data_IF_702068731577
#
_entry.id   IF_702068731577
#
_cell.length_a   1.000
_cell.length_b   1.000
_cell.length_c   1.000
_cell.angle_alpha   90.00
_cell.angle_beta   90.00
_cell.angle_gamma   90.00
#
_symmetry.space_group_name_H-M   'P 1'
#
loop_
_entity.id
_entity.type
_entity.pdbx_description
1 polymer ?
#
# COMPACT_ATOMS: atom_id res chain seq x y z
N UNK A 1 3.08 5.47 11.96
CA UNK A 1 3.20 4.18 11.43
C UNK A 1 2.01 3.72 9.98
N UNK A 2 0.88 4.77 10.30
CA UNK A 2 -0.06 4.46 9.67
C UNK A 2 0.16 5.34 8.23
N UNK A 3 0.11 4.47 6.83
CA UNK A 3 0.40 4.90 5.20
C UNK A 3 -0.76 5.15 4.86
N UNK A 4 -1.39 6.21 4.36
CA UNK A 4 -2.04 7.10 3.51
C UNK A 4 -2.04 6.22 2.05
N UNK A 5 -2.61 5.70 1.51
CA UNK A 5 -3.07 5.20 0.91
C UNK A 5 -4.45 5.38 -0.48
N UNK A 6 -4.19 5.84 -1.50
CA UNK A 6 -5.20 6.16 -2.38
C UNK A 6 -5.76 4.91 -3.21
N UNK A 7 -6.79 5.24 -3.70
CA UNK A 7 -7.58 4.32 -4.08
C UNK A 7 -8.40 4.85 -5.56
N UNK A 8 -8.75 4.14 -6.35
CA UNK A 8 -9.74 4.78 -7.11
C UNK A 8 -10.25 3.37 -8.68
N UNK A 9 -11.12 3.69 -8.66
CA UNK A 9 -11.72 2.79 -9.27
C UNK A 9 -11.50 3.61 -10.95
N UNK A 10 -10.74 2.37 -11.47
CA UNK A 10 -10.96 2.42 -13.33
C UNK A 10 -11.39 1.64 -13.77
N UNK A 11 -11.97 1.53 -15.22
CA UNK A 11 -12.43 0.92 -15.91
C UNK A 11 -11.86 -0.13 -16.21
N UNK A 12 -12.30 -1.55 -16.57
CA UNK A 12 -11.24 -2.84 -17.03
C UNK A 12 -11.39 -2.83 -18.73
N UNK A 13 -10.77 -1.48 -19.37
CA UNK A 13 -10.90 -1.54 -20.89
C UNK A 13 -9.00 -1.00 -21.05
N UNK A 14 -8.40 -0.91 -22.20
CA UNK A 14 -7.43 -0.26 -22.64
C UNK A 14 -7.21 1.13 -22.43
N UNK A 15 -6.04 1.58 -22.27
CA UNK A 15 -6.23 3.60 -22.17
C UNK A 15 -6.38 3.87 -20.53
N UNK A 16 -7.13 3.47 -19.87
CA UNK A 16 -8.08 3.59 -18.89
C UNK A 16 -7.25 3.89 -17.63
N UNK A 17 -6.37 2.72 -17.57
CA UNK A 17 -5.32 2.49 -16.42
C UNK A 17 -4.42 4.06 -16.61
N UNK A 18 -3.96 4.20 -17.51
CA UNK A 18 -2.60 5.04 -18.08
C UNK A 18 -3.28 6.44 -17.61
N UNK A 19 -4.25 7.17 -17.67
CA UNK A 19 -4.94 8.82 -17.74
C UNK A 19 -4.72 9.02 -15.57
N UNK A 20 -4.88 8.52 -14.93
CA UNK A 20 -4.18 8.97 -13.57
C UNK A 20 -2.76 8.54 -13.17
N UNK A 21 -2.54 7.85 -14.16
CA UNK A 21 -0.92 7.77 -13.59
C UNK A 21 -0.30 8.67 -14.56
N UNK A 22 -0.67 9.08 -15.63
CA UNK A 22 -0.25 10.31 -16.50
C UNK A 22 -0.40 11.73 -15.68
N UNK A 23 -1.42 12.15 -15.42
CA UNK A 23 -1.33 12.80 -14.51
C UNK A 23 -0.50 13.58 -13.34
N UNK A 24 -0.51 12.32 -12.80
CA UNK A 24 0.49 12.26 -11.62
C UNK A 24 2.07 12.37 -11.73
N UNK A 25 2.08 11.72 -13.10
CA UNK A 25 3.50 12.08 -13.94
C UNK A 25 3.81 13.53 -14.11
N UNK A 26 2.69 14.11 -14.72
CA UNK A 26 2.84 15.23 -15.05
C UNK A 26 3.03 16.55 -14.03
N UNK A 27 2.17 16.08 -12.74
CA UNK A 27 2.73 16.82 -11.82
C UNK A 27 3.70 16.40 -11.07
N UNK A 28 4.85 15.65 -11.19
CA UNK A 28 5.69 15.14 -10.82
C UNK A 28 6.02 14.42 -9.72
N UNK A 29 4.60 13.82 -9.45
CA UNK A 29 4.29 12.96 -8.48
C UNK A 29 5.31 11.55 -8.68
N UNK A 30 5.55 11.01 -7.96
CA UNK A 30 6.17 9.43 -8.18
C UNK A 30 5.78 8.70 -7.63
N UNK A 31 5.34 7.46 -8.39
CA UNK A 31 4.86 6.89 -7.67
C UNK A 31 5.56 5.49 -7.04
N UNK A 32 5.20 5.47 -5.56
CA UNK A 32 6.40 4.73 -4.59
C UNK A 32 5.89 2.91 -5.03
N UNK A 33 4.91 2.67 -4.51
CA UNK A 33 4.31 1.34 -4.89
C UNK A 33 2.76 1.45 -5.42
N UNK A 34 2.07 0.38 -6.11
CA UNK A 34 0.97 0.57 -6.63
C UNK A 34 0.03 -1.47 -6.94
N UNK A 35 -1.02 -1.18 -6.67
CA UNK A 35 -1.65 -2.97 -7.18
C UNK A 35 -3.24 -2.65 -7.63
N UNK A 36 -2.92 -2.91 -8.78
CA UNK A 36 -4.66 -3.38 -9.52
C UNK A 36 -5.14 -4.50 -9.40
N UNK A 37 -6.04 -4.42 -8.81
CA UNK A 37 -7.38 -5.63 -8.42
C UNK A 37 -8.64 -5.56 -9.16
N UNK A 38 -8.74 -6.84 -10.10
CA UNK A 38 -9.67 -7.13 -10.76
C UNK A 38 -10.86 -6.97 -10.26
N UNK A 39 -12.36 -6.66 -10.10
CA UNK A 39 -13.38 -6.68 -9.95
C UNK A 39 -14.96 -7.29 -11.38
N UNK A 40 -13.76 -7.12 -12.32
CA UNK A 40 -14.65 -7.94 -13.42
C UNK A 40 -14.61 -6.71 -14.84
N UNK A 41 -15.53 -5.54 -14.43
CA UNK A 41 -16.07 -4.51 -15.16
C UNK A 41 -14.69 -2.86 -14.78
N UNK A 42 -14.60 -3.16 -13.66
CA UNK A 42 -13.66 -1.98 -13.26
C UNK A 42 -12.54 -2.73 -12.54
N UNK A 43 -11.34 -2.32 -12.47
CA UNK A 43 -10.40 -2.81 -11.71
C UNK A 43 -10.15 -1.33 -10.27
N UNK A 44 -9.48 -1.77 -9.14
CA UNK A 44 -9.25 -1.31 -8.14
C UNK A 44 -7.78 -0.67 -8.08
N UNK A 45 -7.31 0.45 -8.65
CA UNK A 45 -6.29 0.89 -8.81
C UNK A 45 -5.70 1.54 -7.18
N UNK A 46 -4.93 1.11 -6.56
CA UNK A 46 -4.25 1.44 -4.84
C UNK A 46 -2.99 1.96 -5.30
N UNK A 47 -2.61 3.02 -4.72
CA UNK A 47 -1.39 3.79 -5.20
C UNK A 47 -0.88 4.24 -3.46
N UNK A 48 0.11 4.31 -3.70
CA UNK A 48 1.18 4.58 -2.28
C UNK A 48 2.51 5.65 -2.74
N UNK A 49 2.39 7.29 -2.59
CA UNK A 49 3.07 8.20 -2.80
C UNK A 49 3.18 9.13 -1.94
N UNK A 50 4.10 9.68 -1.67
CA UNK A 50 5.09 10.64 -1.20
C UNK A 50 4.26 11.54 -0.51
N UNK A 51 3.63 12.43 -1.41
CA UNK A 51 3.00 13.67 -1.62
C UNK A 51 1.10 13.36 -1.85
N UNK A 52 0.66 12.24 -0.78
CA UNK A 52 -0.56 11.56 -1.15
C UNK A 52 -1.62 12.97 -1.15
N UNK A 53 -2.00 14.51 -0.39
CA UNK A 53 -2.73 15.53 -0.57
C UNK A 53 -2.64 15.66 -1.63
N UNK A 54 -1.32 15.98 -2.30
CA UNK A 54 -1.16 16.60 -3.36
C UNK A 54 -1.53 15.40 -4.81
N UNK A 55 -1.48 14.59 -4.73
CA UNK A 55 -1.91 13.44 -5.65
C UNK A 55 -3.39 13.35 -5.57
N UNK A 56 -3.79 13.19 -4.48
CA UNK A 56 -5.20 13.36 -4.59
C UNK A 56 -5.75 14.86 -4.85
N UNK A 57 -5.37 16.05 -4.55
CA UNK A 57 -5.91 16.96 -5.13
C UNK A 57 -5.83 16.89 -6.86
N UNK A 58 -4.82 16.71 -7.37
CA UNK A 58 -4.76 16.52 -8.71
C UNK A 58 -5.55 15.57 -9.66
N UNK A 59 -5.50 14.23 -8.99
CA UNK A 59 -6.74 13.45 -9.56
C UNK A 59 -8.07 13.98 -9.54
N UNK A 60 -8.40 14.54 -8.09
CA UNK A 60 -10.08 15.08 -7.97
C UNK A 60 -10.15 16.26 -8.96
N UNK A 61 -9.11 17.07 -8.92
CA UNK A 61 -9.70 17.91 -9.83
C UNK A 61 -9.67 17.61 -11.39
N UNK A 62 -9.31 16.67 -11.86
CA UNK A 62 -9.74 15.87 -12.76
C UNK A 62 -11.32 15.00 -12.97
N UNK A 63 -11.39 14.81 -12.22
CA UNK A 63 -12.60 13.77 -11.96
C UNK A 63 -12.85 13.25 -11.47
N UNK A 64 -11.47 12.50 -10.88
CA UNK A 64 -11.15 11.41 -10.55
C UNK A 64 -12.26 11.23 -8.91
N UNK A 65 -12.89 10.00 -8.11
CA UNK A 65 -13.03 9.60 -7.14
C UNK A 65 -12.22 9.05 -6.46
N UNK A 66 -11.61 10.06 -5.48
CA UNK A 66 -9.94 9.05 -4.91
C UNK A 66 -10.90 8.58 -3.21
N UNK A 67 -10.38 7.78 -2.78
CA UNK A 67 -10.45 7.76 -1.55
C UNK A 67 -9.20 7.40 -0.96
N UNK A 68 -9.18 7.58 0.74
CA UNK A 68 -7.68 7.49 1.33
C UNK A 68 -8.03 6.19 2.13
N UNK A 69 -7.04 5.23 2.85
CA UNK A 69 -7.28 4.53 3.13
C UNK A 69 -6.12 4.06 3.90
N UNK A 70 -5.96 4.18 5.56
CA UNK A 70 -4.67 4.09 6.29
C UNK A 70 -4.26 1.98 6.51
N UNK A 71 -3.12 1.94 5.66
CA UNK A 71 -2.91 0.15 5.40
C UNK A 71 -1.28 0.44 6.16
N UNK A 72 -0.67 -0.57 6.62
CA UNK A 72 0.86 -1.00 7.27
C UNK A 72 1.22 -1.59 6.40
N UNK A 73 2.67 -0.95 6.64
CA UNK A 73 3.83 -1.87 5.66
C UNK A 73 4.72 -2.76 6.49
N UNK A 74 4.66 -3.86 6.41
CA UNK A 74 5.67 -4.66 7.63
C UNK A 74 6.47 -5.41 6.75
N UNK A 75 7.91 -5.55 7.25
CA UNK A 75 9.20 -5.88 6.84
C UNK A 75 9.42 -7.61 7.14
N UNK A 76 9.32 -8.65 6.30
CA UNK A 76 9.35 -9.73 6.61
C UNK A 76 10.67 -10.53 5.70
N UNK A 77 10.58 -11.62 6.56
CA UNK A 77 11.92 -12.60 5.97
C UNK A 77 11.78 -13.23 4.76
N UNK A 78 12.54 -12.85 3.54
CA UNK A 78 12.29 -13.27 2.42
C UNK A 78 12.98 -14.76 2.36
N UNK A 79 11.95 -15.72 3.17
CA UNK A 79 12.85 -17.05 3.18
C UNK A 79 11.35 -18.01 3.31
N UNK A 80 11.32 -19.17 2.94
CA UNK A 80 10.45 -19.89 3.17
C UNK A 80 9.89 -19.69 4.61
N UNK A 81 8.29 -19.59 5.33
CA UNK A 81 7.58 -19.61 6.57
C UNK A 81 7.79 -17.95 6.66
N UNK A 82 8.59 -17.01 6.24
CA UNK A 82 8.92 -16.04 7.10
C UNK A 82 7.03 -14.99 6.78
N UNK A 83 6.30 -15.22 5.84
CA UNK A 83 4.93 -15.02 5.38
C UNK A 83 3.85 -15.46 6.36
N UNK A 84 4.47 -17.21 6.85
CA UNK A 84 3.65 -17.87 7.24
C UNK A 84 3.58 -17.19 9.46
N UNK A 85 4.89 -17.44 9.33
CA UNK A 85 4.43 -16.09 11.09
C UNK A 85 3.72 -15.29 10.94
N UNK A 86 4.42 -14.15 10.17
CA UNK A 86 3.25 -12.65 9.98
C UNK A 86 1.84 -13.35 10.14
N UNK A 87 1.43 -14.23 9.30
CA UNK A 87 -0.07 -13.90 9.38
C UNK A 87 -0.75 -15.09 10.24
N UNK A 88 0.49 -15.84 10.88
CA UNK A 88 -0.12 -16.70 12.00
C UNK A 88 -0.53 -15.57 13.21
N UNK A 89 0.55 -14.38 13.69
CA UNK A 89 0.29 -13.64 14.44
C UNK A 89 -0.81 -12.52 14.50
N UNK A 90 -1.31 -12.11 12.87
CA UNK A 90 -2.87 -11.58 12.59
C UNK A 90 -4.00 -12.66 13.06
N UNK A 91 -3.99 -13.74 12.31
CA UNK A 91 -5.18 -14.71 12.70
C UNK A 91 -5.45 -15.35 14.70
N UNK A 92 -4.04 -15.11 15.05
CA UNK A 92 -4.10 -15.36 16.89
C UNK A 92 -4.71 -14.58 17.17
N UNK A 93 -4.51 -12.52 16.78
CA UNK A 93 -4.75 -11.69 16.91
C UNK A 93 -6.64 -10.79 16.71
N UNK A 94 -7.31 -12.66 16.03
CA UNK A 94 -8.37 -12.07 15.63
C UNK A 94 -8.56 -11.08 14.16
N UNK A 95 -7.57 -10.81 13.47
CA UNK A 95 -7.99 -9.68 12.68
C UNK A 95 -7.84 -10.54 11.37
N UNK A 96 -8.69 -10.07 10.46
CA UNK A 96 -8.74 -9.79 8.99
C UNK A 96 -8.12 -9.38 8.41
N UNK A 97 -7.46 -9.75 7.40
CA UNK A 97 -6.48 -8.86 6.17
C UNK A 97 -7.48 -8.85 5.07
N UNK A 98 -8.44 -7.94 4.67
CA UNK A 98 -9.14 -7.48 3.59
C UNK A 98 -8.12 -7.14 3.09
N UNK A 99 -6.76 -6.90 2.57
CA UNK A 99 -6.54 -6.93 1.31
C UNK A 99 -4.66 -7.08 1.70
N UNK A 100 -3.92 -7.68 0.54
CA UNK A 100 -2.45 -7.12 0.84
C UNK A 100 -1.90 -7.26 -0.55
N UNK A 101 -0.69 -6.61 -0.80
CA UNK A 101 0.48 -6.77 -1.50
C UNK A 101 1.82 -6.16 -1.57
N UNK A 102 2.84 -6.87 -2.29
CA UNK A 102 4.15 -6.93 -2.28
C UNK A 102 4.84 -5.48 -2.56
N UNK A 103 5.78 -4.53 -1.84
CA UNK A 103 6.36 -4.12 -2.10
C UNK A 103 6.97 -3.74 -4.01
N UNK A 104 7.59 -3.10 -4.48
CA UNK A 104 7.73 -3.64 -5.70
C UNK A 104 9.85 -3.92 -5.40
N UNK A 105 9.92 -3.06 -4.43
CA UNK A 105 11.51 -3.31 -3.83
C UNK A 105 11.39 -3.88 -2.20
N UNK A 106 12.79 -3.95 -2.45
CA UNK A 106 13.21 -4.56 -0.79
C UNK A 106 13.50 -3.66 0.15
N UNK A 107 13.92 -4.11 1.41
CA UNK A 107 14.57 -3.14 2.66
C UNK A 107 15.35 -4.50 2.56
N UNK A 108 16.92 -4.42 2.45
CA UNK A 108 18.26 -5.40 2.09
C UNK A 108 17.71 -6.50 1.79
N UNK A 109 17.71 -7.27 2.82
CA UNK A 109 17.43 -9.18 2.51
C UNK A 109 15.82 -9.28 2.92
N UNK A 110 15.19 -7.91 3.10
CA UNK A 110 13.31 -8.82 3.81
C UNK A 110 12.61 -7.70 2.48
N UNK A 111 11.40 -8.63 2.20
CA UNK A 111 10.43 -8.64 2.20
C UNK A 111 9.72 -6.99 2.55
N UNK A 112 8.82 -6.36 1.53
CA UNK A 112 8.04 -5.37 2.52
C UNK A 112 6.25 -5.80 1.76
N UNK A 113 5.53 -5.89 2.86
CA UNK A 113 4.03 -6.19 2.63
C UNK A 113 3.08 -5.11 3.05
N UNK A 114 1.89 -4.81 2.39
CA UNK A 114 1.51 -3.60 2.42
C UNK A 114 0.21 -4.56 2.87
N UNK A 115 -0.61 -3.94 4.47
CA UNK A 115 -1.58 -5.28 4.65
C UNK A 115 -2.87 -3.77 5.18
N UNK A 116 -4.11 -4.09 4.67
CA UNK A 116 -5.26 -3.55 4.83
C UNK A 116 -6.15 -4.44 6.14
N UNK A 117 -6.15 -4.18 7.00
CA UNK A 117 -6.69 -5.06 8.08
C UNK A 117 -7.61 -3.99 9.14
N UNK A 118 -8.45 -5.46 9.38
CA UNK A 118 -9.97 -4.80 9.84
C UNK A 118 -9.70 -3.98 10.83
N UNK A 119 -8.86 -3.97 11.85
CA UNK A 119 -8.62 -3.55 12.95
C UNK A 119 -6.90 -2.67 13.05
N UNK A 120 -6.82 -1.74 12.63
CA UNK A 120 -5.53 -1.28 12.12
C UNK A 120 -4.52 -0.97 13.62
N UNK A 121 -5.27 -0.58 14.58
CA UNK A 121 -4.73 -0.19 16.11
C UNK A 121 -4.13 -1.68 16.58
N UNK A 122 -5.28 -2.47 16.35
CA UNK A 122 -5.17 -3.70 17.39
C UNK A 122 -3.92 -4.66 16.99
N UNK A 123 -3.56 -4.73 15.06
CA UNK A 123 -2.75 -5.11 14.13
C UNK A 123 -1.18 -4.49 15.28
N UNK A 124 -0.91 -2.96 14.98
CA UNK A 124 -0.18 -2.21 15.91
C UNK A 124 0.32 -3.14 17.11
N UNK A 125 -0.64 -3.03 17.67
CA UNK A 125 -0.23 -3.95 19.08
C UNK A 125 0.02 -5.13 19.08
N UNK A 126 -0.46 -5.80 18.19
CA UNK A 126 0.18 -7.06 18.05
C UNK A 126 1.38 -7.48 17.57
N UNK A 127 1.70 -6.41 16.48
CA UNK A 127 3.58 -6.35 16.06
C UNK A 127 4.42 -6.11 17.24
N UNK A 128 3.93 -5.29 18.13
CA UNK A 128 4.75 -4.48 18.79
C UNK A 128 5.18 -5.43 19.63
N UNK A 129 3.80 -6.06 20.60
CA UNK A 129 4.14 -7.00 21.36
C UNK A 129 5.13 -8.40 20.80
N UNK A 130 5.39 -8.68 19.54
CA UNK A 130 5.69 -9.60 18.76
C UNK A 130 6.99 -9.39 18.71
N UNK A 131 7.79 -7.70 19.00
CA UNK A 131 8.78 -7.27 18.51
C UNK A 131 9.09 -6.40 16.98
N UNK A 132 8.02 -6.29 16.82
CA UNK A 132 8.04 -6.12 15.38
C UNK A 132 7.37 -5.16 14.74
N UNK A 133 8.44 -3.91 14.51
CA UNK A 133 7.88 -2.54 14.52
C UNK A 133 7.18 -2.49 12.76
N UNK A 134 6.35 -1.86 12.24
CA UNK A 134 5.83 -1.50 11.01
C UNK A 134 6.83 -0.41 10.34
N UNK A 135 7.05 -0.22 9.41
CA UNK A 135 7.63 0.15 8.61
C UNK A 135 7.02 1.97 9.01
N UNK A 136 8.10 2.99 9.02
CA UNK A 136 7.31 3.91 8.91
C UNK A 136 7.40 4.56 7.56
N UNK A 137 6.46 5.79 7.70
CA UNK A 137 6.38 6.39 5.79
C UNK A 137 7.71 7.21 5.48
N UNK A 138 8.20 7.83 6.49
CA UNK A 138 9.48 8.17 6.00
C UNK A 138 10.97 7.42 5.74
N UNK A 139 10.62 6.18 6.67
CA UNK A 139 11.26 5.22 5.99
C UNK A 139 11.35 4.62 4.59
N UNK A 140 9.92 3.92 4.32
CA UNK A 140 9.26 3.59 3.31
C UNK A 140 9.64 4.65 1.97
N UNK A 141 9.26 5.95 2.44
CA UNK A 141 9.40 6.39 0.96
C UNK A 141 11.33 6.75 0.58
N UNK A 142 11.96 7.16 1.90
CA UNK A 142 13.16 7.18 2.05
C UNK A 142 14.34 6.00 1.24
N UNK A 143 14.13 5.32 1.27
CA UNK A 143 14.43 3.88 1.15
C UNK A 143 14.23 3.21 -0.26
N UNK A 144 12.64 3.45 -0.62
CA UNK A 144 12.71 3.22 -2.10
C UNK A 144 13.01 4.20 -3.14
N UNK A 145 13.41 5.45 -2.79
CA UNK A 145 13.40 6.75 -4.12
C UNK A 145 14.75 6.69 -4.44
N UNK A 146 16.17 5.90 -3.24
CA UNK A 146 17.13 6.12 -3.53
C UNK A 146 17.68 5.27 -4.47
N UNK A 147 16.72 3.93 -4.87
CA UNK A 147 17.01 3.30 -5.80
C UNK A 147 16.37 3.50 -7.24
#
# INVERSE_FOLDING_TARGET
MRIPQLSLFVENRPGHMIVPCRLLAEAGINIVTLSLADTGQFGILRLIVREWKRAREVLEAAGWVVAVTEVLAVEVADEPGGLVELLGLFENAGLNIEYMYAFTARLGNRAVLVFRLSDIDAAITALTRAGINPVSPIDLYDHLEEE
#
